data_IF_507422378391
#
_entry.id   IF_507422378391
#
_cell.length_a   1.000
_cell.length_b   1.000
_cell.length_c   1.000
_cell.angle_alpha   90.00
_cell.angle_beta   90.00
_cell.angle_gamma   90.00
#
_symmetry.space_group_name_H-M   'P 1'
#
loop_
_entity.id
_entity.type
_entity.pdbx_description
1 polymer ?
#
# COMPACT_ATOMS: atom_id res chain seq x y z
N UNK A 1 -47.78 41.29 -11.32
CA UNK A 1 -47.26 40.47 -11.70
C UNK A 1 -45.56 40.52 -12.09
N UNK A 2 -44.75 41.60 -12.06
CA UNK A 2 -43.19 41.39 -12.08
C UNK A 2 -42.01 41.96 -10.87
N UNK A 3 -42.95 42.32 -9.62
CA UNK A 3 -41.93 42.03 -8.33
C UNK A 3 -42.19 40.94 -7.39
N UNK A 4 -43.04 39.85 -8.38
CA UNK A 4 -43.00 38.48 -7.45
C UNK A 4 -41.82 37.66 -8.09
N UNK A 5 -41.78 38.01 -8.81
CA UNK A 5 -40.59 37.17 -9.96
C UNK A 5 -39.29 37.68 -9.02
N UNK A 6 -39.17 38.86 -9.04
CA UNK A 6 -37.66 39.63 -8.67
C UNK A 6 -37.55 38.82 -7.06
N UNK A 7 -38.42 38.87 -6.23
CA UNK A 7 -38.18 38.64 -4.93
C UNK A 7 -37.86 36.95 -4.47
N UNK A 8 -38.72 35.91 -5.84
CA UNK A 8 -38.36 34.54 -5.62
C UNK A 8 -36.47 34.82 -5.90
N UNK A 9 -36.00 35.04 -7.05
CA UNK A 9 -34.77 35.64 -7.41
C UNK A 9 -34.19 35.29 -6.66
N UNK A 10 -34.33 36.45 -5.60
CA UNK A 10 -33.45 36.98 -4.33
C UNK A 10 -33.22 35.57 -3.27
N UNK A 11 -34.32 35.04 -3.06
CA UNK A 11 -34.47 34.20 -1.85
C UNK A 11 -33.61 32.71 -2.73
N UNK A 12 -33.95 32.33 -3.33
CA UNK A 12 -32.70 31.31 -4.08
C UNK A 12 -31.08 31.57 -4.14
N UNK A 13 -30.66 33.13 -4.57
CA UNK A 13 -29.47 33.55 -4.50
C UNK A 13 -29.24 33.50 -3.40
N UNK A 14 -29.83 33.80 -1.85
CA UNK A 14 -29.14 33.81 -0.91
C UNK A 14 -29.02 32.27 0.25
N UNK A 15 -29.59 31.57 -0.29
CA UNK A 15 -30.01 29.79 0.19
C UNK A 15 -28.68 29.09 -0.34
N UNK A 16 -27.90 29.69 -1.43
CA UNK A 16 -27.37 29.25 -2.68
C UNK A 16 -25.36 29.19 -1.79
N UNK A 17 -25.56 29.06 -0.61
CA UNK A 17 -24.48 29.20 0.23
C UNK A 17 -24.57 28.07 1.73
N UNK A 18 -25.10 27.65 1.80
CA UNK A 18 -25.07 26.30 2.57
C UNK A 18 -24.53 24.90 1.73
N UNK A 19 -22.97 25.25 1.53
CA UNK A 19 -21.50 24.28 2.00
C UNK A 19 -22.02 23.15 2.54
N UNK A 20 -22.01 21.82 2.20
CA UNK A 20 -21.85 20.81 2.58
C UNK A 20 -20.90 20.53 3.67
N UNK A 21 -21.09 20.86 4.94
CA UNK A 21 -20.46 20.75 5.89
C UNK A 21 -20.21 19.13 6.42
N UNK A 22 -19.70 18.81 5.45
CA UNK A 22 -19.56 16.93 5.79
C UNK A 22 -18.73 17.12 6.53
N UNK A 23 -18.97 16.09 7.92
CA UNK A 23 -18.23 15.82 9.22
C UNK A 23 -17.26 15.02 8.66
N UNK A 24 -16.09 15.90 9.05
CA UNK A 24 -14.37 15.10 8.42
C UNK A 24 -14.50 14.79 10.52
N UNK A 25 -14.72 13.10 10.49
CA UNK A 25 -14.74 12.22 11.59
C UNK A 25 -13.11 12.09 11.75
N UNK A 26 -12.73 13.13 12.67
CA UNK A 26 -11.31 13.56 13.40
C UNK A 26 -10.82 11.95 13.72
N UNK A 27 -11.49 10.82 13.64
CA UNK A 27 -10.95 10.15 13.99
C UNK A 27 -9.91 9.44 12.47
N UNK A 28 -9.59 9.79 11.73
CA UNK A 28 -8.39 9.25 10.93
C UNK A 28 -7.58 10.14 10.22
N UNK A 29 -7.24 11.06 11.44
CA UNK A 29 -5.79 11.51 10.70
C UNK A 29 -4.67 10.81 11.78
N UNK A 30 -4.20 9.83 10.69
CA UNK A 30 -3.09 9.33 11.23
C UNK A 30 -2.02 10.35 10.16
N UNK A 31 -1.16 10.71 10.66
CA UNK A 31 -0.23 11.89 10.05
C UNK A 31 0.26 11.39 8.83
N UNK A 32 -0.36 12.13 8.10
CA UNK A 32 0.84 12.62 6.52
C UNK A 32 1.90 12.78 6.89
N UNK A 33 3.25 12.09 7.02
CA UNK A 33 4.23 12.35 7.02
C UNK A 33 4.75 13.14 5.81
N UNK A 34 5.20 14.56 6.07
CA UNK A 34 5.32 15.78 5.44
C UNK A 34 6.49 15.50 4.76
N UNK A 35 6.92 14.92 3.83
CA UNK A 35 7.87 15.65 2.63
C UNK A 35 8.57 14.46 1.42
N UNK A 36 7.91 14.39 0.78
CA UNK A 36 8.96 14.76 -0.44
C UNK A 36 7.93 14.68 -1.73
N UNK A 37 8.12 15.09 -3.23
CA UNK A 37 7.46 15.49 -4.01
C UNK A 37 7.82 13.98 -4.77
N UNK A 38 8.20 12.74 -4.15
CA UNK A 38 7.92 11.46 -4.72
C UNK A 38 6.77 10.73 -4.63
N UNK A 39 6.49 10.81 -5.43
CA UNK A 39 5.18 9.56 -5.48
C UNK A 39 5.68 8.01 -4.66
N UNK A 40 5.22 8.28 -3.29
CA UNK A 40 5.52 6.94 -2.73
C UNK A 40 5.05 5.67 -4.04
N UNK A 41 6.43 5.27 -3.69
CA UNK A 41 6.40 3.70 -4.53
C UNK A 41 5.24 2.47 -3.85
N UNK A 42 5.27 2.56 -2.73
CA UNK A 42 3.64 1.75 -1.79
C UNK A 42 3.04 2.74 -0.86
N UNK A 43 1.53 2.36 -0.97
CA UNK A 43 0.29 2.86 -0.41
C UNK A 43 0.10 2.00 0.48
N UNK A 44 0.09 1.90 1.94
CA UNK A 44 -0.74 0.56 2.62
C UNK A 44 -1.99 1.39 3.15
N UNK A 45 -3.04 0.49 3.15
CA UNK A 45 -4.13 0.91 4.14
C UNK A 45 -5.00 0.11 4.29
N UNK A 46 -6.16 0.54 4.99
CA UNK A 46 -7.14 -0.45 5.22
C UNK A 46 -8.48 -0.35 4.29
N UNK A 47 -9.11 -1.50 3.75
CA UNK A 47 -10.07 -1.34 3.20
C UNK A 47 -11.77 -1.37 4.04
N UNK A 48 -12.64 -1.32 2.89
CA UNK A 48 -14.01 -1.03 4.09
C UNK A 48 -14.49 -2.05 4.70
N UNK A 49 -14.03 -3.50 4.59
CA UNK A 49 -14.30 -4.33 4.48
C UNK A 49 -13.16 -4.93 6.24
N UNK A 50 -12.27 -3.69 6.65
CA UNK A 50 -11.19 -4.11 7.46
C UNK A 50 -9.88 -4.88 6.99
N UNK A 51 -9.63 -5.51 5.84
CA UNK A 51 -8.99 -6.07 4.80
C UNK A 51 -7.65 -5.05 4.73
N UNK A 52 -6.69 -5.32 5.16
CA UNK A 52 -5.65 -4.71 4.55
C UNK A 52 -5.14 -4.92 3.03
N UNK A 53 -4.44 -3.74 2.55
CA UNK A 53 -4.44 -3.26 1.24
C UNK A 53 -3.20 -2.71 1.19
N UNK A 54 -1.98 -3.16 0.58
CA UNK A 54 -0.71 -2.46 -0.48
C UNK A 54 -0.85 -2.54 -1.65
N UNK A 55 -0.73 -0.77 -2.30
CA UNK A 55 -0.87 -0.50 -3.28
C UNK A 55 0.82 -0.40 -3.99
N UNK A 56 1.18 -1.31 -5.24
CA UNK A 56 2.51 -1.05 -5.72
C UNK A 56 2.46 0.32 -6.66
N UNK A 57 3.15 1.17 -6.53
CA UNK A 57 3.48 2.33 -8.09
C UNK A 57 4.87 2.21 -8.35
N UNK A 58 4.77 2.84 -9.56
CA UNK A 58 6.14 2.56 -9.97
C UNK A 58 6.28 4.59 -10.97
N UNK A 59 6.92 5.39 -10.68
CA UNK A 59 6.19 6.33 -11.22
C UNK A 59 4.89 7.53 -11.49
N UNK A 60 4.52 6.78 -9.88
CA UNK A 60 3.09 7.29 -10.29
C UNK A 60 2.15 6.87 -10.48
N UNK A 61 2.47 5.06 -11.57
CA UNK A 61 1.17 4.59 -12.10
C UNK A 61 1.11 3.21 -11.01
N UNK A 62 0.29 3.18 -10.72
CA UNK A 62 -0.20 1.93 -10.43
C UNK A 62 0.26 0.38 -11.17
N UNK A 63 0.93 -0.06 -10.29
CA UNK A 63 1.66 -1.35 -11.14
C UNK A 63 0.65 -2.39 -10.61
N UNK A 64 0.49 -3.07 -9.25
CA UNK A 64 -0.49 -3.37 -8.74
C UNK A 64 -0.81 -3.25 -7.30
N UNK A 65 -1.49 -4.50 -7.16
CA UNK A 65 -2.14 -4.53 -4.83
C UNK A 65 -1.88 -5.92 -4.98
N UNK A 66 -1.69 -5.87 -3.53
CA UNK A 66 -1.57 -6.92 -2.49
C UNK A 66 -2.78 -7.08 -2.02
N UNK A 67 -3.84 -7.55 -1.41
CA UNK A 67 -5.13 -7.95 -0.44
C UNK A 67 -4.56 -9.08 0.37
N UNK A 68 -4.94 -8.58 1.94
CA UNK A 68 -4.83 -9.88 3.31
C UNK A 68 -6.07 -10.80 2.77
N UNK A 69 -5.67 -11.85 3.18
CA UNK A 69 -6.00 -13.12 3.01
C UNK A 69 -5.72 -14.05 4.84
N UNK A 70 -6.29 -14.70 5.34
CA UNK A 70 -6.64 -15.32 6.37
C UNK A 70 -4.51 -16.01 6.62
N UNK A 71 -4.26 -16.22 5.24
CA UNK A 71 -3.33 -17.36 5.16
C UNK A 71 -2.00 -16.07 4.90
N UNK A 72 -2.33 -14.75 5.18
CA UNK A 72 -1.24 -14.22 4.23
C UNK A 72 -2.08 -12.40 3.48
N UNK A 73 -1.37 -12.58 2.29
CA UNK A 73 -1.99 -11.73 1.23
C UNK A 73 -2.07 -12.33 -0.20
N UNK A 74 -2.58 -11.81 -0.96
CA UNK A 74 -3.22 -12.39 -2.43
C UNK A 74 -2.74 -11.15 -3.11
N UNK A 75 -1.55 -11.36 -4.09
CA UNK A 75 -1.17 -10.47 -4.97
C UNK A 75 -1.80 -10.52 -6.23
N UNK A 76 -1.77 -9.06 -6.87
CA UNK A 76 -2.54 -8.72 -8.49
C UNK A 76 -2.09 -8.04 -9.20
N UNK A 77 -2.09 -8.47 -10.33
CA UNK A 77 -1.70 -7.20 -11.30
C UNK A 77 -2.34 -6.14 -11.50
N UNK A 78 -2.31 -5.17 -12.33
CA UNK A 78 -3.22 -3.87 -12.62
C UNK A 78 -4.66 -4.01 -13.29
N UNK A 79 -4.52 -5.34 -14.00
CA UNK A 79 -5.50 -5.78 -14.68
C UNK A 79 -6.63 -7.06 -13.57
N UNK A 80 -6.12 -7.22 -12.38
CA UNK A 80 -6.39 -7.72 -11.24
C UNK A 80 -6.66 -9.37 -11.09
N UNK A 81 -5.84 -9.56 -12.16
CA UNK A 81 -5.43 -11.24 -12.15
C UNK A 81 -4.59 -11.72 -11.29
N UNK A 82 -4.39 -12.51 -10.48
CA UNK A 82 -3.98 -12.80 -9.09
C UNK A 82 -2.14 -13.44 -9.77
N UNK A 83 -1.27 -12.70 -9.12
CA UNK A 83 -0.10 -13.37 -9.56
C UNK A 83 0.43 -14.60 -8.76
N UNK A 84 0.13 -15.82 -9.81
CA UNK A 84 0.75 -17.05 -9.20
C UNK A 84 2.53 -16.86 -9.15
N UNK A 85 2.90 -16.75 -7.99
CA UNK A 85 4.17 -17.27 -7.30
C UNK A 85 5.05 -18.63 -8.41
N UNK A 86 4.49 -19.50 -9.00
CA UNK A 86 4.89 -20.68 -9.64
C UNK A 86 5.28 -20.37 -10.49
N UNK A 87 6.59 -19.58 -11.38
CA UNK A 87 7.25 -20.18 -12.59
C UNK A 87 8.58 -19.25 -12.58
N UNK A 88 9.32 -20.42 -12.99
CA UNK A 88 10.79 -19.78 -13.28
C UNK A 88 11.67 -18.47 -12.67
N UNK A 89 12.99 -19.02 -11.96
CA UNK A 89 14.07 -18.36 -11.29
C UNK A 89 14.69 -18.35 -12.75
N UNK A 90 15.07 -18.63 -13.76
CA UNK A 90 15.78 -18.92 -14.94
C UNK A 90 15.59 -19.11 -16.32
N UNK A 91 14.55 -17.82 -16.70
CA UNK A 91 14.75 -17.89 -18.54
C UNK A 91 14.03 -16.15 -18.49
N UNK A 92 15.33 -16.01 -19.53
CA UNK A 92 15.47 -14.12 -19.89
C UNK A 92 14.65 -13.67 -21.08
N UNK A 93 13.70 -13.26 -20.96
CA UNK A 93 14.09 -11.65 -22.22
C UNK A 93 12.67 -10.94 -22.44
N UNK A 94 11.40 -11.33 -22.01
CA UNK A 94 10.36 -10.48 -22.43
C UNK A 94 9.82 -10.53 -20.83
N UNK A 95 9.54 -11.36 -19.94
CA UNK A 95 8.80 -11.04 -19.06
C UNK A 95 10.16 -10.38 -17.75
N UNK A 96 11.07 -10.37 -18.58
CA UNK A 96 12.26 -9.64 -17.45
C UNK A 96 11.86 -7.82 -17.58
N UNK A 97 11.35 -7.53 -18.84
CA UNK A 97 11.21 -6.02 -18.89
C UNK A 97 9.49 -5.45 -17.83
N UNK A 98 8.35 -6.31 -17.79
CA UNK A 98 7.41 -6.20 -16.92
C UNK A 98 7.88 -6.27 -15.62
N UNK A 99 8.61 -7.55 -15.47
CA UNK A 99 9.19 -7.91 -14.14
C UNK A 99 9.79 -7.23 -13.27
N UNK A 100 10.82 -6.13 -14.23
CA UNK A 100 12.00 -5.33 -13.46
C UNK A 100 11.82 -4.31 -12.37
N UNK A 101 10.46 -3.94 -12.84
CA UNK A 101 10.25 -3.01 -10.79
C UNK A 101 8.97 -3.72 -10.39
N UNK A 102 8.11 -5.00 -10.49
CA UNK A 102 7.76 -5.78 -9.94
C UNK A 102 8.43 -6.51 -9.22
N UNK A 103 9.60 -6.59 -9.39
CA UNK A 103 10.45 -7.73 -8.66
C UNK A 103 10.74 -7.82 -7.30
N UNK A 104 10.44 -6.39 -6.61
CA UNK A 104 10.36 -6.45 -5.36
C UNK A 104 9.12 -6.70 -4.73
N UNK A 105 8.07 -6.50 -5.64
CA UNK A 105 6.44 -6.68 -5.08
C UNK A 105 6.61 -8.39 -5.29
N UNK A 106 7.11 -9.27 -6.30
CA UNK A 106 7.03 -10.71 -6.07
C UNK A 106 8.26 -11.18 -4.86
N UNK A 107 9.41 -10.11 -4.55
CA UNK A 107 10.28 -10.54 -3.60
C UNK A 107 9.41 -10.90 -1.90
N UNK A 108 8.72 -9.62 -1.91
CA UNK A 108 7.65 -9.39 -0.63
C UNK A 108 6.49 -10.64 -1.11
N UNK A 109 6.15 -10.72 -1.65
CA UNK A 109 4.78 -11.86 -2.02
C UNK A 109 5.59 -13.15 -1.61
N UNK A 110 6.95 -13.89 -1.99
CA UNK A 110 7.95 -14.87 -1.96
C UNK A 110 7.88 -14.68 0.09
N UNK A 111 7.98 -13.69 0.40
CA UNK A 111 7.97 -13.99 2.04
C UNK A 111 6.77 -13.78 2.20
N UNK A 112 5.66 -13.46 2.12
CA UNK A 112 4.51 -13.49 2.46
C UNK A 112 4.08 -15.29 1.99
N UNK A 113 4.03 -15.31 0.70
CA UNK A 113 3.93 -17.43 0.52
C UNK A 113 4.99 -17.79 1.40
N UNK A 114 6.03 -18.01 2.35
CA UNK A 114 6.73 -18.48 3.37
C UNK A 114 6.68 -18.64 4.29
N UNK A 115 6.16 -17.36 4.89
CA UNK A 115 5.51 -17.51 6.26
C UNK A 115 3.97 -16.70 6.67
N UNK A 116 3.40 -16.58 5.66
CA UNK A 116 2.06 -16.69 5.32
C UNK A 116 1.26 -15.12 6.37
N UNK A 117 0.23 -15.10 6.73
CA UNK A 117 -0.10 -13.96 8.00
C UNK A 117 0.95 -13.54 8.72
N UNK A 118 1.58 -14.18 9.22
CA UNK A 118 2.84 -13.65 10.24
C UNK A 118 3.70 -12.58 9.72
N UNK A 119 4.06 -12.89 8.43
CA UNK A 119 4.94 -11.76 7.45
C UNK A 119 4.25 -11.16 6.92
N UNK A 120 3.31 -10.98 6.60
CA UNK A 120 1.82 -9.73 6.29
C UNK A 120 1.74 -8.75 7.73
N UNK A 121 1.62 -9.02 8.85
CA UNK A 121 1.69 -8.64 9.67
C UNK A 121 2.63 -7.82 10.03
N UNK A 122 4.03 -8.59 10.08
CA UNK A 122 4.95 -7.83 10.10
C UNK A 122 5.44 -6.95 9.53
N UNK A 123 4.92 -7.02 8.03
CA UNK A 123 4.90 -5.64 6.86
C UNK A 123 4.67 -4.70 7.61
N UNK A 124 3.27 -4.77 8.05
CA UNK A 124 2.21 -4.10 8.61
C UNK A 124 2.75 -2.94 9.77
N UNK A 125 3.55 -3.51 10.46
CA UNK A 125 3.87 -3.25 12.09
C UNK A 125 5.02 -2.51 11.63
N UNK A 126 6.11 -2.97 11.07
CA UNK A 126 7.30 -1.68 10.90
C UNK A 126 6.45 -0.92 9.70
N UNK A 127 5.73 -1.17 9.32
CA UNK A 127 5.38 0.14 8.03
C UNK A 127 5.85 -0.06 6.63
N UNK A 128 5.05 -0.59 5.73
CA UNK A 128 4.81 -0.94 4.25
C UNK A 128 6.19 -0.17 3.43
N UNK A 129 6.17 0.85 3.67
CA UNK A 129 7.52 1.86 3.25
C UNK A 129 9.12 1.87 3.72
N UNK A 130 8.96 1.44 4.95
CA UNK A 130 10.09 1.42 5.57
C UNK A 130 10.79 -0.09 4.92
N UNK A 131 9.72 -1.29 5.15
CA UNK A 131 10.19 -2.49 5.04
C UNK A 131 10.72 -2.46 3.20
N UNK A 132 10.17 -1.91 2.65
CA UNK A 132 10.36 -1.78 1.08
C UNK A 132 11.50 -0.77 1.34
N UNK A 133 11.90 0.17 1.66
CA UNK A 133 13.05 0.48 1.40
C UNK A 133 14.16 -0.44 2.13
N UNK A 134 13.96 -1.16 2.90
CA UNK A 134 14.85 -2.31 3.45
C UNK A 134 14.81 -3.23 2.78
N UNK A 135 14.17 -4.06 1.83
CA UNK A 135 13.64 -4.83 1.58
C UNK A 135 15.01 -5.82 0.97
N UNK A 136 15.74 -5.44 0.80
CA UNK A 136 16.67 -6.03 -0.06
C UNK A 136 17.67 -6.72 1.24
N UNK A 137 17.71 -6.14 2.72
CA UNK A 137 18.20 -6.77 3.97
C UNK A 137 17.64 -8.26 4.28
N UNK A 138 16.07 -7.54 4.36
CA UNK A 138 15.52 -8.62 4.75
C UNK A 138 15.10 -9.91 3.57
N UNK A 139 15.21 -9.89 2.77
CA UNK A 139 15.18 -10.92 1.63
C UNK A 139 16.26 -11.45 1.77
N UNK A 140 17.90 -11.27 2.07
CA UNK A 140 19.18 -11.52 1.97
C UNK A 140 18.74 -12.79 3.36
N UNK A 141 18.35 -12.06 4.28
CA UNK A 141 17.54 -12.81 5.33
C UNK A 141 17.51 -14.17 5.27
N UNK A 142 16.16 -13.70 4.54
CA UNK A 142 14.86 -14.89 3.87
C UNK A 142 15.75 -15.95 3.12
N UNK A 143 16.50 -15.64 1.79
CA UNK A 143 17.22 -16.76 1.23
C UNK A 143 18.18 -17.57 2.37
N UNK A 144 18.49 -17.05 3.36
CA UNK A 144 19.11 -17.79 4.55
C UNK A 144 18.06 -18.43 5.15
N UNK A 145 16.92 -18.33 5.29
CA UNK A 145 15.63 -19.20 5.78
C UNK A 145 15.11 -18.41 7.49
N UNK A 146 15.90 -17.06 7.32
CA UNK A 146 15.88 -15.97 8.55
C UNK A 146 14.35 -15.71 8.15
N UNK A 147 13.51 -15.90 8.87
CA UNK A 147 11.99 -14.71 9.01
C UNK A 147 12.36 -13.16 9.44
N UNK A 148 11.48 -12.48 8.81
CA UNK A 148 11.68 -10.90 8.93
C UNK A 148 12.22 -10.54 10.15
N UNK A 149 10.65 -10.67 11.04
CA UNK A 149 10.98 -10.16 13.05
C UNK A 149 12.59 -10.67 13.29
N UNK A 150 13.53 -12.04 12.98
CA UNK A 150 14.33 -12.11 13.23
C UNK A 150 15.85 -11.95 12.69
N UNK A 151 15.17 -10.86 11.44
CA UNK A 151 16.54 -10.72 10.44
C UNK A 151 17.30 -9.28 11.39
N UNK A 152 18.13 -9.30 11.49
CA UNK A 152 19.03 -8.42 12.44
C UNK A 152 19.59 -6.80 11.23
N UNK A 153 19.60 -7.28 10.31
CA UNK A 153 20.39 -6.35 9.40
C UNK A 153 18.84 -5.64 8.74
N UNK A 154 17.68 -6.30 8.43
CA UNK A 154 16.54 -5.25 8.15
C UNK A 154 15.72 -5.01 9.59
N UNK A 155 16.12 -5.26 10.67
CA UNK A 155 15.62 -4.70 11.60
C UNK A 155 16.32 -3.10 12.12
N UNK A 156 17.57 -3.45 11.98
CA UNK A 156 18.66 -2.20 11.95
C UNK A 156 18.24 -1.08 10.93
N UNK A 157 18.11 -1.48 9.38
CA UNK A 157 17.58 -0.64 8.42
C UNK A 157 16.05 -0.15 9.18
N UNK A 158 15.45 -1.05 9.35
CA UNK A 158 13.78 0.07 9.27
C UNK A 158 13.84 0.61 10.89
N UNK A 159 14.79 0.44 11.87
CA UNK A 159 15.37 1.49 13.20
C UNK A 159 14.21 0.95 14.09
N UNK A 160 13.90 2.29 14.38
CA UNK A 160 12.62 2.11 15.58
C UNK A 160 11.32 1.52 15.43
N UNK A 161 11.02 1.58 13.79
CA UNK A 161 9.69 0.81 13.52
C UNK A 161 9.52 -0.69 14.09
N UNK A 162 11.21 -1.70 13.80
CA UNK A 162 10.99 -3.06 13.98
C UNK A 162 10.89 -2.88 15.70
N UNK A 163 10.65 -1.66 16.83
CA UNK A 163 10.98 -2.24 18.04
C UNK A 163 9.79 -3.08 18.91
N UNK A 164 8.32 -2.71 18.48
CA UNK A 164 7.57 -2.96 19.08
C UNK A 164 6.58 -4.30 17.91
N UNK A 165 7.52 -4.65 16.96
CA UNK A 165 7.15 -5.08 16.09
C UNK A 165 8.03 -6.75 15.96
#
# INVERSE_FOLDING_TARGET
>A
MKYSVILQALIVALFGHVVYATAIDTRSLVARDDQSPNTEDLIAYQLPDGRRRIDFYDNGALEGYAIETDDGATFYDIDGSEVTLDESDDDDSELSKRISKWRLAIKFAKLVAKWGKRAWDYIYCVGANSMWRCADDYLQCAQGGTPPWACIEGIICVGAAARKC
#
